data_IF_160376750268
#
_entry.id   IF_160376750268
#
_cell.length_a   1.000
_cell.length_b   1.000
_cell.length_c   1.000
_cell.angle_alpha   90.00
_cell.angle_beta   90.00
_cell.angle_gamma   90.00
#
_symmetry.space_group_name_H-M   'P 1'
#
loop_
_entity.id
_entity.type
_entity.pdbx_description
1 polymer ?
#
# COMPACT_ATOMS: atom_id res chain seq x y z
N UNK A 1 -10.90 14.96 22.10
CA UNK A 1 -11.37 13.23 22.31
C UNK A 1 -10.14 12.44 21.79
N UNK A 2 -9.49 11.46 22.85
CA UNK A 2 -8.87 10.48 22.63
C UNK A 2 -8.99 9.09 21.18
N UNK A 3 -9.03 9.27 19.94
CA UNK A 3 -9.25 8.31 18.75
C UNK A 3 -8.14 7.30 19.79
N UNK A 4 -8.72 6.14 20.48
CA UNK A 4 -7.54 5.25 20.33
C UNK A 4 -7.63 4.46 18.98
N UNK A 5 -6.23 4.92 18.61
CA UNK A 5 -5.70 3.65 17.31
C UNK A 5 -5.83 2.47 17.52
N UNK A 6 -6.39 1.59 17.03
CA UNK A 6 -6.21 0.39 18.05
C UNK A 6 -4.77 -0.12 16.67
N UNK A 7 -3.80 -0.36 17.47
CA UNK A 7 -2.32 -0.62 16.94
C UNK A 7 -3.06 -2.37 16.79
N UNK A 8 -3.34 -3.06 16.14
CA UNK A 8 -3.17 -4.40 15.78
C UNK A 8 -2.40 -4.47 14.93
N UNK A 9 -1.19 -5.26 15.52
CA UNK A 9 -0.07 -5.84 14.68
C UNK A 9 -0.25 -7.32 14.64
N UNK A 10 -0.77 -7.73 13.08
CA UNK A 10 -0.61 -9.24 12.97
C UNK A 10 0.10 -9.67 12.79
N UNK A 11 0.83 -10.60 12.86
CA UNK A 11 1.65 -11.65 11.77
C UNK A 11 0.91 -12.82 11.02
N UNK A 12 1.38 -12.59 9.71
CA UNK A 12 0.80 -13.69 8.95
C UNK A 12 1.64 -14.18 8.06
N UNK A 13 1.71 -15.90 7.87
CA UNK A 13 2.65 -16.59 7.12
C UNK A 13 1.45 -16.67 5.92
N UNK A 14 1.58 -16.52 4.78
CA UNK A 14 1.40 -16.73 3.39
C UNK A 14 1.78 -17.49 2.08
N UNK A 15 1.16 -18.89 2.15
CA UNK A 15 1.70 -19.18 0.62
C UNK A 15 0.90 -18.57 -0.60
N UNK A 16 1.89 -18.36 -1.79
CA UNK A 16 1.62 -17.96 -2.91
C UNK A 16 2.54 -18.12 -4.24
N UNK A 17 1.95 -18.34 -5.21
CA UNK A 17 2.66 -19.33 -6.32
C UNK A 17 3.91 -17.93 -7.11
N UNK A 18 3.30 -16.72 -6.99
CA UNK A 18 4.08 -15.65 -7.23
C UNK A 18 4.83 -14.69 -6.11
N UNK A 19 5.25 -13.63 -6.49
CA UNK A 19 6.21 -12.54 -5.69
C UNK A 19 4.48 -11.37 -5.97
N UNK A 20 3.77 -11.27 -7.45
CA UNK A 20 2.78 -10.16 -7.39
C UNK A 20 2.43 -9.48 -6.36
N UNK A 21 3.00 -7.87 -6.26
CA UNK A 21 1.93 -7.26 -5.17
C UNK A 21 0.86 -7.50 -5.27
N UNK A 22 0.20 -7.71 -6.32
CA UNK A 22 -1.39 -7.77 -6.28
C UNK A 22 -2.38 -8.82 -5.95
N UNK A 23 -1.02 -10.25 -5.86
CA UNK A 23 -1.82 -11.39 -5.31
C UNK A 23 -1.65 -11.35 -3.89
N UNK A 24 -0.17 -10.89 -3.36
CA UNK A 24 0.20 -10.87 -1.81
C UNK A 24 -0.86 -9.75 -1.18
N UNK A 25 -1.05 -8.42 -2.00
CA UNK A 25 -1.81 -7.28 -1.02
C UNK A 25 -3.30 -7.92 -0.68
N UNK A 26 -3.56 -8.65 -2.16
CA UNK A 26 -4.94 -8.91 -2.12
C UNK A 26 -5.14 -10.17 -0.67
N UNK A 27 -4.18 -10.74 -0.41
CA UNK A 27 -4.17 -11.87 0.39
C UNK A 27 -4.19 -11.28 2.80
N UNK A 28 -3.16 -10.46 1.71
CA UNK A 28 -2.79 -9.76 3.55
C UNK A 28 -3.76 -8.71 4.00
N UNK A 29 -4.59 -8.67 3.10
CA UNK A 29 -5.89 -7.15 3.08
C UNK A 29 -7.01 -7.95 3.04
N UNK A 30 -7.41 -8.76 2.83
CA UNK A 30 -8.63 -10.04 2.24
C UNK A 30 -9.44 -9.21 1.86
N UNK A 31 -8.88 -8.55 0.68
CA UNK A 31 -9.91 -7.84 -0.23
C UNK A 31 -9.50 -8.63 -1.84
N UNK A 32 -10.68 -8.57 -2.81
CA UNK A 32 -10.09 -8.83 -4.37
C UNK A 32 -9.46 -8.04 -5.10
N UNK A 33 -8.86 -9.10 -6.24
CA UNK A 33 -7.17 -8.75 -6.82
C UNK A 33 -7.95 -7.54 -7.94
N UNK A 34 -9.36 -7.22 -8.56
CA UNK A 34 -10.02 -6.45 -8.93
C UNK A 34 -9.81 -4.89 -8.16
N UNK A 35 -10.47 -5.01 -6.89
CA UNK A 35 -10.23 -3.74 -6.46
C UNK A 35 -8.99 -2.95 -5.81
N UNK A 36 -8.00 -4.07 -6.06
CA UNK A 36 -6.59 -3.96 -5.36
C UNK A 36 -5.94 -3.08 -6.78
N UNK A 37 -6.50 -4.01 -8.01
CA UNK A 37 -5.90 -3.50 -9.10
C UNK A 37 -6.08 -1.57 -9.33
N UNK A 38 -7.51 -1.06 -8.95
CA UNK A 38 -7.78 0.08 -9.14
C UNK A 38 -6.75 0.94 -8.16
N UNK A 39 -6.55 0.42 -6.99
CA UNK A 39 -6.38 0.82 -5.70
C UNK A 39 -4.40 1.24 -6.68
N UNK A 40 -3.60 0.30 -6.80
CA UNK A 40 -2.15 0.10 -7.85
C UNK A 40 -2.16 1.34 -8.66
N UNK A 41 -3.24 1.14 -9.31
CA UNK A 41 -3.00 2.31 -10.71
C UNK A 41 -3.86 3.58 -10.35
N UNK A 42 -4.56 3.64 -9.33
CA UNK A 42 -4.23 5.03 -8.87
C UNK A 42 -3.37 5.88 -7.64
N UNK A 43 -1.90 4.98 -7.62
CA UNK A 43 -1.28 5.25 -6.61
C UNK A 43 -1.66 5.36 -5.53
N UNK A 44 -2.13 4.36 -4.63
CA UNK A 44 -2.82 4.31 -4.01
C UNK A 44 -2.25 3.75 -2.73
N UNK A 45 -0.91 3.00 -3.69
CA UNK A 45 0.21 2.14 -3.01
C UNK A 45 1.55 2.56 -3.61
N UNK A 46 2.48 2.76 -2.01
CA UNK A 46 3.72 2.93 -2.34
C UNK A 46 4.63 2.07 -1.28
N UNK A 47 6.05 1.57 -1.82
CA UNK A 47 6.65 0.89 -1.33
C UNK A 47 7.98 1.15 -1.40
N UNK A 48 8.26 0.92 0.05
CA UNK A 48 9.51 1.84 0.29
C UNK A 48 9.68 3.50 0.12
N UNK A 49 8.68 3.86 -0.01
CA UNK A 49 8.32 5.24 -0.54
C UNK A 49 8.37 5.71 -1.24
N UNK A 50 8.60 4.73 -2.67
CA UNK A 50 8.09 5.08 -3.60
C UNK A 50 6.42 4.78 -4.09
N UNK A 51 6.09 5.22 -5.16
CA UNK A 51 4.40 4.91 -5.61
C UNK A 51 4.72 4.10 -6.51
N UNK A 52 3.70 3.07 -6.48
CA UNK A 52 3.80 1.80 -7.04
C UNK A 52 2.73 2.25 -8.31
N UNK A 53 2.64 1.66 -9.83
CA UNK A 53 1.45 1.42 -10.14
C UNK A 53 1.62 0.47 -10.60
N UNK A 54 2.32 -0.12 -11.21
CA UNK A 54 2.77 -1.53 -11.41
C UNK A 54 2.15 -2.86 -11.09
N UNK A 55 1.45 -3.25 -11.16
CA UNK A 55 0.38 -4.50 -10.77
C UNK A 55 1.03 -5.69 -10.78
N UNK A 56 2.47 -6.33 -11.41
CA UNK A 56 3.33 -7.10 -11.24
C UNK A 56 4.43 -6.59 -11.01
N UNK A 57 4.51 -5.84 -9.61
CA UNK A 57 5.67 -5.43 -8.76
C UNK A 57 5.84 -6.98 -8.13
N UNK A 58 7.49 -7.13 -8.18
CA UNK A 58 7.45 -8.34 -7.48
C UNK A 58 8.04 -7.44 -5.44
N UNK A 59 7.32 -8.61 -4.99
CA UNK A 59 7.23 -8.32 -2.99
C UNK A 59 9.03 -8.66 -2.47
N UNK A 60 9.42 -8.28 -2.25
CA UNK A 60 10.70 -8.93 -1.52
C UNK A 60 10.60 -8.75 0.14
N UNK A 61 11.29 -9.35 0.65
CA UNK A 61 12.27 -9.09 2.04
C UNK A 61 12.40 -7.76 2.42
N UNK A 62 12.16 -7.41 3.17
CA UNK A 62 12.64 -5.79 4.00
C UNK A 62 11.29 -4.68 3.34
N UNK A 63 10.63 -5.21 2.40
CA UNK A 63 9.36 -4.19 1.74
C UNK A 63 8.89 -3.92 2.48
N UNK A 64 8.96 -2.13 2.50
CA UNK A 64 7.66 -1.58 3.59
C UNK A 64 6.70 -0.96 2.51
N UNK A 65 5.12 -1.63 2.93
CA UNK A 65 4.27 -1.24 1.66
C UNK A 65 3.38 -0.44 2.24
N UNK A 66 2.70 0.78 2.38
CA UNK A 66 1.59 1.00 2.69
C UNK A 66 0.44 1.51 1.54
N UNK A 67 -0.36 1.17 2.14
CA UNK A 67 -1.86 1.01 1.32
C UNK A 67 -2.51 2.72 1.57
N UNK A 68 -2.67 3.86 1.02
CA UNK A 68 -3.48 4.73 1.52
C UNK A 68 -4.96 4.14 1.40
N UNK A 69 -5.62 4.83 2.98
CA UNK A 69 -7.30 4.60 3.01
C UNK A 69 -7.75 5.98 3.26
N UNK A 70 -7.11 7.69 3.79
CA UNK A 70 -7.98 8.61 3.79
C UNK A 70 -6.79 9.73 4.56
N UNK A 71 -7.30 10.62 3.75
CA UNK A 71 -6.59 11.56 4.69
C UNK A 71 -7.20 11.79 6.38
N UNK A 72 -5.99 12.38 6.80
CA UNK A 72 -6.15 12.71 8.65
C UNK A 72 -7.25 13.66 8.24
N UNK A 73 -8.54 13.57 9.39
CA UNK A 73 -9.68 14.47 9.35
C UNK A 73 -8.99 15.70 9.55
N UNK A 74 -8.08 16.16 10.64
CA UNK A 74 -7.52 17.02 10.97
C UNK A 74 -6.31 17.69 10.35
N UNK A 75 -5.59 16.91 9.56
CA UNK A 75 -4.07 17.08 8.94
C UNK A 75 -4.34 16.53 8.12
N UNK A 76 -4.61 17.04 6.81
CA UNK A 76 -4.43 17.02 5.41
C UNK A 76 -3.02 16.47 4.77
N UNK A 77 -2.27 17.13 5.53
CA UNK A 77 -0.71 16.21 5.26
C UNK A 77 -0.19 15.25 5.81
N UNK A 78 -1.29 14.80 6.86
CA UNK A 78 -1.31 13.23 6.83
C UNK A 78 -1.83 12.62 6.48
N UNK A 79 -1.76 11.33 6.11
CA UNK A 79 -2.49 10.15 5.92
C UNK A 79 -3.05 9.01 6.64
N UNK A 80 -4.02 8.25 6.94
CA UNK A 80 -4.10 6.86 7.38
C UNK A 80 -4.02 5.55 6.35
N UNK A 81 -3.23 4.68 6.68
CA UNK A 81 -2.63 4.01 6.02
C UNK A 81 -2.80 2.31 6.07
N UNK A 82 -2.52 1.56 5.40
CA UNK A 82 -2.76 -0.27 6.34
C UNK A 82 -0.97 -0.24 5.57
N UNK A 83 -0.68 -0.38 6.92
CA UNK A 83 0.86 -1.03 6.22
C UNK A 83 1.45 -2.17 6.49
N UNK A 84 2.64 -2.71 5.65
CA UNK A 84 2.59 -4.18 5.47
C UNK A 84 4.41 -4.15 5.28
N UNK A 85 4.60 -4.67 6.81
CA UNK A 85 6.28 -4.92 6.49
C UNK A 85 6.54 -6.05 6.12
N UNK A 86 7.26 -6.56 5.32
CA UNK A 86 7.51 -8.13 4.73
C UNK A 86 9.03 -8.39 5.33
N UNK A 87 8.87 -9.46 6.17
CA UNK A 87 10.16 -9.69 7.44
C UNK A 87 10.67 -11.08 6.96
N UNK A 88 10.18 -11.44 6.17
CA UNK A 88 10.73 -12.67 5.46
C UNK A 88 9.89 -13.51 4.46
N UNK A 89 11.05 -13.85 3.26
CA UNK A 89 10.47 -14.18 1.72
C UNK A 89 11.05 -15.76 1.24
N UNK A 90 10.55 -17.05 1.89
CA UNK A 90 11.20 -18.22 1.40
C UNK A 90 10.78 -18.88 0.50
N UNK A 91 11.04 -19.60 -0.82
CA UNK A 91 10.61 -20.34 -1.57
C UNK A 91 10.74 -21.84 -1.44
N UNK A 92 9.44 -22.46 -1.38
CA UNK A 92 9.23 -23.88 -1.25
C UNK A 92 8.91 -24.79 -2.61
N UNK A 93 9.35 -25.39 -2.66
CA UNK A 93 8.88 -26.15 -4.45
C UNK A 93 7.58 -27.14 -4.31
N UNK A 94 7.04 -27.13 -3.40
CA UNK A 94 5.70 -27.80 -3.34
C UNK A 94 4.49 -26.86 -2.75
N UNK A 95 5.06 -25.71 -2.11
CA UNK A 95 4.03 -24.35 -1.31
C UNK A 95 4.34 -23.40 -2.00
N UNK A 96 5.30 -23.04 -2.60
CA UNK A 96 5.64 -21.67 -3.50
C UNK A 96 6.59 -20.64 -2.02
N UNK A 97 5.77 -19.41 -2.79
CA UNK A 97 6.44 -18.48 -1.90
C UNK A 97 6.15 -18.21 -0.12
N UNK A 98 6.56 -18.52 1.34
CA UNK A 98 5.64 -18.36 2.07
C UNK A 98 6.16 -16.35 2.85
N UNK A 99 5.34 -16.05 2.76
CA UNK A 99 5.52 -14.87 3.40
C UNK A 99 4.95 -14.49 4.40
N UNK A 100 6.80 -14.16 5.61
CA UNK A 100 6.14 -13.65 6.95
C UNK A 100 6.07 -12.15 6.86
N UNK A 101 4.83 -11.47 7.55
CA UNK A 101 4.45 -10.41 7.55
C UNK A 101 4.40 -9.34 8.80
N UNK A 102 4.78 -8.26 8.79
CA UNK A 102 3.67 -7.61 10.21
C UNK A 102 2.78 -6.60 9.35
N UNK A 103 1.37 -6.43 9.82
CA UNK A 103 0.60 -5.66 9.35
C UNK A 103 0.03 -5.03 10.07
N UNK A 104 -0.23 -3.25 10.15
CA UNK A 104 -0.45 -2.00 10.83
C UNK A 104 -2.05 -2.19 10.23
N UNK A 105 -3.13 -2.10 10.83
CA UNK A 105 -4.71 -2.43 9.89
C UNK A 105 -4.40 -0.34 9.92
N UNK A 106 -4.09 0.60 11.09
CA UNK A 106 -3.73 1.66 11.00
C UNK A 106 -2.67 1.90 11.20
N UNK A 107 -2.02 3.02 10.03
CA UNK A 107 -0.86 3.65 10.51
C UNK A 107 -1.24 5.37 10.24
N UNK A 108 -0.25 5.81 10.83
CA UNK A 108 -0.29 7.37 10.18
C UNK A 108 0.68 7.68 9.62
N UNK A 109 1.30 8.10 8.37
CA UNK A 109 1.82 9.03 7.78
C UNK A 109 1.70 9.85 6.77
N UNK A 110 2.62 11.02 6.16
CA UNK A 110 2.73 11.96 4.99
C UNK A 110 1.87 11.01 3.66
N UNK A 111 0.95 12.67 3.74
CA UNK A 111 -0.20 12.47 2.69
C UNK A 111 0.77 12.55 1.09
N UNK A 112 1.20 11.31 0.72
CA UNK A 112 1.79 11.41 -0.54
C UNK A 112 0.63 11.83 -2.21
N UNK A 113 -0.45 11.45 -1.43
CA UNK A 113 -1.68 11.55 -2.16
C UNK A 113 -1.85 13.22 -2.86
N UNK A 114 -1.28 14.23 -2.01
CA UNK A 114 -1.75 15.33 -2.08
C UNK A 114 -0.77 16.18 -3.20
N UNK A 115 0.04 15.64 -3.36
CA UNK A 115 1.25 15.87 -5.25
C UNK A 115 1.06 15.70 -6.06
N UNK A 116 -0.30 14.20 -6.15
CA UNK A 116 -0.96 13.70 -7.22
C UNK A 116 -2.22 14.31 -8.11
N UNK A 117 -3.00 15.59 -6.72
CA UNK A 117 -4.07 16.00 -6.73
C UNK A 117 -4.11 17.10 -7.43
N UNK A 118 -2.78 18.12 -8.31
CA UNK A 118 -2.25 18.91 -8.83
C UNK A 118 -1.99 18.57 -10.38
N UNK A 119 -2.99 18.24 -11.00
CA UNK A 119 -2.68 18.24 -12.83
C UNK A 119 -3.77 18.77 -13.29
N UNK A 120 -4.52 19.80 -13.02
CA UNK A 120 -5.81 20.39 -13.57
C UNK A 120 -5.81 21.76 -13.49
N UNK A 121 -5.68 22.82 -14.73
CA UNK A 121 -5.67 24.14 -14.66
C UNK A 121 -4.41 24.79 -14.75
N UNK A 122 -3.67 24.69 -15.72
CA UNK A 122 -2.50 25.81 -16.11
C UNK A 122 -2.66 26.10 -17.45
N UNK A 123 -3.60 25.60 -18.59
CA UNK A 123 -3.26 25.66 -20.35
C UNK A 123 -4.72 27.09 -20.17
N UNK A 124 -4.70 28.08 -19.99
CA UNK A 124 -4.84 28.84 -20.79
C UNK A 124 -4.67 30.89 -20.27
N UNK A 125 -3.99 31.40 -20.90
CA UNK A 125 -3.83 33.06 -21.33
C UNK A 125 -2.51 32.95 -21.71
N UNK A 126 -1.87 32.81 -23.11
CA UNK A 126 -1.38 34.07 -23.95
C UNK A 126 -2.36 34.40 -24.46
N UNK A 127 -3.42 35.24 -24.86
CA UNK A 127 -3.97 36.24 -25.72
C UNK A 127 -2.78 37.58 -25.14
N UNK A 128 -1.80 37.98 -26.45
CA UNK A 128 -1.82 39.51 -26.52
C UNK A 128 -0.75 38.96 -27.94
#
# INVERSE_FOLDING_TARGET
MKKAFQLIIKQINLPLLAKRIDQFLAKVLGITRTSLEKTILQGSVRINGEIITKRAYEVDEDDDIEVFIQKLEENDKLAIVQRVLVMECNFDSDKGYHFKTRFWKEYITDNWKQGLTIKQEEEEEDEH
#
